data_IF_223450621614
#
_entry.id   IF_223450621614
#
_cell.length_a   1.000
_cell.length_b   1.000
_cell.length_c   1.000
_cell.angle_alpha   90.00
_cell.angle_beta   90.00
_cell.angle_gamma   90.00
#
_symmetry.space_group_name_H-M   'P 1'
#
loop_
_entity.id
_entity.type
_entity.pdbx_description
1 polymer ?
#
# COMPACT_ATOMS: atom_id res chain seq x y z
N UNK A 1 -4.58 11.90 2.25
CA UNK A 1 -2.89 11.43 2.01
C UNK A 1 -3.32 9.59 2.52
N UNK A 2 -2.34 9.10 1.70
CA UNK A 2 -2.13 7.47 1.85
C UNK A 2 -1.08 6.69 3.33
N UNK A 3 -1.63 6.06 3.66
CA UNK A 3 -0.69 5.40 5.01
C UNK A 3 -0.60 4.25 4.98
N UNK A 4 0.75 3.74 5.37
CA UNK A 4 1.14 2.65 5.41
C UNK A 4 -0.10 1.34 6.41
N UNK A 5 -0.23 0.67 5.31
CA UNK A 5 -1.68 -0.58 5.85
C UNK A 5 -1.55 -0.61 7.61
N UNK A 6 -0.01 -1.18 7.65
CA UNK A 6 0.36 -2.44 8.83
C UNK A 6 0.95 -0.59 10.16
N UNK A 7 1.98 -0.62 9.44
CA UNK A 7 2.58 0.94 10.36
C UNK A 7 1.65 2.15 10.60
N UNK A 8 0.70 2.44 9.52
CA UNK A 8 -0.12 3.69 9.94
C UNK A 8 0.84 5.30 9.33
N UNK A 9 2.25 4.93 8.74
CA UNK A 9 3.45 6.33 8.57
C UNK A 9 2.47 6.54 7.13
N UNK A 10 2.42 7.94 7.38
CA UNK A 10 2.39 8.75 6.16
C UNK A 10 3.09 8.51 4.72
N UNK A 11 2.09 8.34 3.92
CA UNK A 11 2.93 8.90 2.31
C UNK A 11 3.28 10.02 1.85
N UNK A 12 4.74 10.20 1.72
CA UNK A 12 4.52 11.49 1.35
C UNK A 12 4.49 12.02 0.16
N UNK A 13 4.07 11.56 -1.12
CA UNK A 13 3.86 11.42 -2.26
C UNK A 13 1.73 11.64 -1.97
N UNK A 14 1.97 13.06 -3.14
CA UNK A 14 0.24 13.23 -3.04
C UNK A 14 -0.31 12.96 -4.04
N UNK A 15 0.60 12.25 -4.90
CA UNK A 15 0.03 11.43 -5.95
C UNK A 15 0.44 9.59 -6.22
N UNK A 16 -0.35 8.98 -5.79
CA UNK A 16 -0.08 7.43 -5.77
C UNK A 16 -0.83 6.81 -6.59
N UNK A 17 -0.32 7.04 -7.71
CA UNK A 17 -0.72 5.94 -8.84
C UNK A 17 -0.62 4.61 -8.80
N UNK A 18 -1.20 4.03 -9.19
CA UNK A 18 -1.06 2.22 -9.26
C UNK A 18 -0.37 2.04 -10.42
N UNK A 19 1.08 1.31 -10.36
CA UNK A 19 1.83 0.52 -9.09
C UNK A 19 2.97 1.18 -8.69
N UNK A 20 3.34 2.73 -8.25
CA UNK A 20 4.05 3.26 -8.15
C UNK A 20 4.47 2.88 -6.44
N UNK A 21 5.96 2.99 -6.48
CA UNK A 21 6.23 2.73 -4.37
C UNK A 21 5.93 3.99 -4.09
N UNK A 22 5.57 3.73 -2.75
CA UNK A 22 5.03 4.60 -1.37
C UNK A 22 6.31 5.17 -0.69
N UNK A 23 6.08 6.56 -0.32
CA UNK A 23 7.36 6.74 0.53
C UNK A 23 7.25 7.13 1.72
N UNK A 24 8.23 6.89 2.72
CA UNK A 24 7.87 7.54 4.14
C UNK A 24 8.87 8.56 4.28
N UNK A 25 9.02 9.73 5.47
CA UNK A 25 9.76 10.20 6.20
C UNK A 25 11.30 9.98 6.62
N UNK A 26 10.89 8.82 6.87
CA UNK A 26 12.12 7.82 7.65
C UNK A 26 13.16 7.08 6.28
N UNK A 27 12.81 7.35 5.20
CA UNK A 27 13.36 6.61 3.68
C UNK A 27 12.93 5.28 3.27
N UNK A 28 11.88 4.86 4.43
CA UNK A 28 11.27 3.50 3.92
C UNK A 28 10.79 3.49 2.19
N UNK A 29 9.97 2.46 2.00
CA UNK A 29 9.29 2.27 0.77
C UNK A 29 8.36 1.58 0.63
N UNK A 30 6.98 1.47 0.24
CA UNK A 30 6.29 0.02 0.10
C UNK A 30 5.69 -0.01 -0.71
N UNK A 31 4.77 -1.18 -1.13
CA UNK A 31 4.14 -1.43 -2.39
C UNK A 31 2.63 -1.32 -1.72
N UNK A 32 1.69 -0.78 -1.83
CA UNK A 32 0.41 -1.56 -1.30
C UNK A 32 -0.87 -1.39 -2.70
N UNK A 33 -1.67 -2.35 -2.58
CA UNK A 33 -2.80 -2.14 -3.23
C UNK A 33 -4.36 -2.55 -3.46
N UNK A 34 -5.01 -2.02 -4.01
CA UNK A 34 -6.92 -1.92 -3.92
C UNK A 34 -6.96 -3.52 -2.74
N UNK A 35 -7.44 -3.60 -1.79
CA UNK A 35 -8.02 -4.48 -0.87
C UNK A 35 -8.66 -5.09 -1.83
N UNK A 36 -8.19 -6.10 -2.25
CA UNK A 36 -9.40 -7.36 -2.96
C UNK A 36 -10.60 -7.74 -2.03
N UNK A 37 -10.94 -7.15 -0.88
CA UNK A 37 -12.03 -8.13 -0.07
C UNK A 37 -13.28 -6.56 -0.73
N UNK A 38 -12.37 -5.53 -0.08
CA UNK A 38 -13.20 -4.11 -0.26
C UNK A 38 -13.43 -3.47 -1.43
N UNK A 39 -12.20 -4.02 -2.59
CA UNK A 39 -11.86 -3.54 -3.59
C UNK A 39 -11.77 -1.55 -3.26
N UNK A 40 -10.72 -1.37 -2.42
CA UNK A 40 -10.29 0.16 -1.96
C UNK A 40 -11.93 1.03 -0.78
N UNK A 41 -12.72 0.55 -0.85
CA UNK A 41 -13.68 0.98 -0.12
C UNK A 41 -13.31 1.21 1.53
N UNK A 42 -12.61 0.29 2.00
CA UNK A 42 -12.61 0.20 3.52
C UNK A 42 -13.26 -0.71 4.38
N UNK A 43 -14.54 -0.40 3.67
CA UNK A 43 -15.94 -1.41 4.78
C UNK A 43 -16.31 -2.34 3.17
N UNK A 44 -17.05 -3.72 4.00
CA UNK A 44 -17.84 -4.66 3.12
C UNK A 44 -19.11 -4.50 4.06
N UNK A 45 -20.33 -4.40 3.03
CA UNK A 45 -21.25 -4.70 4.02
C UNK A 45 -21.91 -3.93 5.01
N UNK A 46 -21.62 -3.04 5.03
CA UNK A 46 -21.41 -2.02 6.06
C UNK A 46 -20.85 -2.23 7.57
N UNK A 47 -19.81 -2.97 7.27
CA UNK A 47 -18.60 -3.08 8.45
C UNK A 47 -17.26 -3.02 7.80
N UNK A 48 -16.51 -2.56 9.04
CA UNK A 48 -15.68 -2.16 8.82
C UNK A 48 -14.57 -3.43 7.96
N UNK A 49 -13.97 -3.45 6.43
CA UNK A 49 -13.07 -4.46 6.42
C UNK A 49 -12.51 -4.90 7.20
N UNK A 50 -12.16 -6.23 7.39
CA UNK A 50 -11.33 -7.38 8.37
C UNK A 50 -10.06 -6.96 7.73
N UNK A 51 -9.95 -7.18 6.56
CA UNK A 51 -8.60 -7.91 5.84
C UNK A 51 -7.78 -6.43 5.11
N UNK A 52 -8.28 -5.17 5.13
CA UNK A 52 -7.26 -4.45 4.93
C UNK A 52 -7.41 -2.91 6.59
N UNK A 53 -8.49 -3.83 7.32
CA UNK A 53 -8.58 -2.76 8.51
C UNK A 53 -9.26 -1.10 8.52
N UNK A 54 -9.87 -1.01 7.62
CA UNK A 54 -10.69 -0.06 7.20
C UNK A 54 -9.90 0.75 6.34
N UNK A 55 -8.57 0.45 5.73
CA UNK A 55 -7.57 1.31 5.46
C UNK A 55 -8.12 1.33 3.43
N UNK A 56 -8.51 0.37 2.97
CA UNK A 56 -9.03 0.18 1.82
C UNK A 56 -7.85 -0.70 0.57
N UNK A 57 -6.65 -0.70 1.20
CA UNK A 57 -5.39 -0.94 0.57
C UNK A 57 -4.26 -2.29 1.42
N UNK A 58 -3.96 -2.90 0.98
CA UNK A 58 -2.97 -4.37 1.35
C UNK A 58 -1.77 -4.27 0.84
N UNK A 59 -0.70 -4.66 1.51
CA UNK A 59 1.04 -4.38 0.92
C UNK A 59 0.55 -5.75 -0.29
N UNK A 60 1.68 -5.27 -1.18
CA UNK A 60 1.80 -6.03 -1.86
C UNK A 60 3.08 -6.71 -1.59
N UNK A 61 3.16 -7.71 -1.65
CA UNK A 61 4.47 -8.62 -1.91
C UNK A 61 5.12 -8.42 -3.50
N UNK A 62 6.08 -7.79 -3.40
CA UNK A 62 6.83 -7.49 -4.76
C UNK A 62 8.14 -8.61 -4.60
N UNK A 63 8.07 -9.34 -5.30
CA UNK A 63 9.91 -9.51 -5.32
C UNK A 63 10.21 -8.95 -6.54
N UNK A 64 11.32 -8.50 -5.63
CA UNK A 64 12.47 -7.34 -6.16
C UNK A 64 14.01 -8.39 -7.49
N UNK A 65 13.05 -8.63 -8.57
CA UNK A 65 13.73 -9.46 -9.63
C UNK A 65 15.00 -8.59 -9.51
N UNK A 66 16.06 -8.95 -8.35
CA UNK A 66 17.55 -7.86 -8.67
C UNK A 66 18.42 -8.36 -9.75
N UNK A 67 17.83 -8.28 -11.11
CA UNK A 67 18.50 -8.05 -12.32
C UNK A 67 19.06 -6.76 -12.11
N UNK A 68 19.80 -6.51 -10.91
CA UNK A 68 20.81 -5.31 -11.08
C UNK A 68 21.90 -6.48 -11.84
N UNK A 69 22.05 -6.94 -13.37
CA UNK A 69 23.10 -7.05 -14.23
C UNK A 69 24.23 -5.66 -14.12
N UNK A 70 25.44 -6.11 -13.32
CA UNK A 70 26.48 -4.81 -13.09
C UNK A 70 27.28 -5.57 -14.16
N UNK A 71 27.52 -4.60 -15.14
CA UNK A 71 29.33 -4.53 -15.63
C UNK A 71 29.37 -3.25 -16.00
#
# INVERSE_FOLDING_TARGET
MRRHPETQVECVLPDTHYPRPHYALDGTAWHDGLCGACHGSGSRDGEVCDSCRGGGFCLLEIEIDADIEGE
#
